data_IF_994306907530
#
_entry.id   IF_994306907530
#
_cell.length_a   1.000
_cell.length_b   1.000
_cell.length_c   1.000
_cell.angle_alpha   90.00
_cell.angle_beta   90.00
_cell.angle_gamma   90.00
#
_symmetry.space_group_name_H-M   'P 1'
#
loop_
_entity.id
_entity.type
_entity.pdbx_description
1 polymer ?
#
# COMPACT_ATOMS: atom_id res chain seq x y z
N UNK A 1 -16.12 -0.76 9.33
CA UNK A 1 -15.19 -1.94 8.41
C UNK A 1 -14.07 -2.02 9.30
N UNK A 2 -13.46 -1.64 9.56
CA UNK A 2 -12.04 -2.03 10.79
C UNK A 2 -12.61 -2.26 12.07
N UNK A 3 -14.07 -1.89 12.87
CA UNK A 3 -14.55 -2.69 13.97
C UNK A 3 -14.78 -3.81 13.42
N UNK A 4 -15.28 -4.37 12.34
CA UNK A 4 -15.94 -5.65 12.15
C UNK A 4 -14.67 -6.09 11.65
N UNK A 5 -13.59 -5.94 11.26
CA UNK A 5 -12.09 -6.94 10.79
C UNK A 5 -11.91 -7.36 12.65
N UNK A 6 -11.52 -6.10 13.37
CA UNK A 6 -11.00 -6.35 14.84
C UNK A 6 -12.14 -7.12 15.48
N UNK A 7 -13.13 -7.05 15.86
CA UNK A 7 -14.37 -8.16 15.93
C UNK A 7 -14.13 -9.69 15.47
N UNK A 8 -14.33 -9.71 14.44
CA UNK A 8 -14.16 -10.97 13.63
C UNK A 8 -12.71 -11.82 14.10
N UNK A 9 -11.90 -11.21 14.15
CA UNK A 9 -10.32 -11.78 14.67
C UNK A 9 -10.66 -11.64 16.07
N UNK A 10 -10.74 -10.78 16.53
CA UNK A 10 -10.43 -10.69 18.57
C UNK A 10 -11.79 -12.12 18.81
N UNK A 11 -13.23 -12.06 18.44
CA UNK A 11 -14.05 -12.91 18.89
C UNK A 11 -13.49 -14.68 18.87
N UNK A 12 -12.19 -15.22 18.00
CA UNK A 12 -11.90 -16.05 17.77
C UNK A 12 -12.43 -17.34 16.84
N UNK A 13 -13.37 -16.10 16.06
CA UNK A 13 -14.05 -16.43 14.65
C UNK A 13 -13.09 -16.86 13.65
N UNK A 14 -12.06 -16.02 13.55
CA UNK A 14 -10.59 -15.89 12.59
C UNK A 14 -9.20 -16.60 13.05
N UNK A 15 -9.07 -17.93 13.03
CA UNK A 15 -7.94 -18.76 13.71
C UNK A 15 -6.09 -18.27 13.30
N UNK A 16 -6.00 -17.34 12.10
CA UNK A 16 -5.51 -17.42 11.77
C UNK A 16 -4.53 -15.94 12.02
N UNK A 17 -3.62 -15.85 12.09
CA UNK A 17 -2.13 -15.44 12.59
C UNK A 17 -2.19 -13.52 12.16
N UNK A 18 -2.97 -13.21 11.03
CA UNK A 18 -3.49 -12.37 10.21
C UNK A 18 -4.67 -11.93 9.97
N UNK A 19 -4.48 -10.90 9.14
CA UNK A 19 -5.97 -10.23 9.01
C UNK A 19 -6.78 -10.86 8.39
N UNK A 20 -7.94 -11.23 8.09
CA UNK A 20 -9.17 -11.89 7.20
C UNK A 20 -9.25 -10.58 5.91
N UNK A 21 -9.19 -11.49 4.53
CA UNK A 21 -9.10 -11.00 3.42
C UNK A 21 -10.76 -9.84 3.16
N UNK A 22 -11.72 -11.19 3.56
CA UNK A 22 -12.31 -10.77 2.91
C UNK A 22 -13.94 -10.72 4.20
N UNK A 23 -13.98 -9.66 4.52
CA UNK A 23 -15.77 -9.89 5.43
C UNK A 23 -16.89 -10.17 5.35
N UNK A 24 -17.38 -10.87 3.63
CA UNK A 24 -18.24 -10.32 3.00
C UNK A 24 -18.30 -10.27 1.72
N UNK A 25 -19.32 -10.72 0.71
CA UNK A 25 -19.57 -10.83 -0.44
C UNK A 25 -20.18 -9.37 -0.36
N UNK A 26 -19.63 -8.46 -1.32
CA UNK A 26 -20.35 -6.51 -1.62
C UNK A 26 -21.45 -7.30 -1.91
N UNK A 27 -22.31 -6.00 -1.46
CA UNK A 27 -22.11 -5.08 -0.38
C UNK A 27 -22.26 -5.50 0.63
N UNK A 28 -22.34 -6.85 1.45
CA UNK A 28 -22.60 -7.08 2.54
C UNK A 28 -21.60 -7.52 3.11
N UNK A 29 -20.79 -7.20 4.69
CA UNK A 29 -20.21 -7.37 5.35
C UNK A 29 -20.87 -8.10 6.64
N UNK A 30 -20.63 -9.37 5.99
CA UNK A 30 -21.57 -10.82 7.13
C UNK A 30 -20.68 -11.85 7.52
N UNK A 31 -19.08 -11.62 7.46
CA UNK A 31 -18.57 -12.33 7.97
C UNK A 31 -17.77 -13.97 7.30
N UNK A 32 -18.22 -13.61 6.08
CA UNK A 32 -18.26 -14.53 4.74
C UNK A 32 -17.03 -14.25 4.03
N UNK A 33 -15.76 -15.30 4.05
CA UNK A 33 -14.72 -15.11 3.39
C UNK A 33 -14.78 -16.49 2.41
N UNK A 34 -14.28 -15.88 0.87
CA UNK A 34 -13.93 -16.25 0.01
C UNK A 34 -12.51 -17.23 -0.06
N UNK A 35 -12.21 -18.32 -0.74
CA UNK A 35 -10.88 -18.67 -1.39
C UNK A 35 -9.75 -17.40 -1.88
N UNK A 36 -8.70 -17.54 -0.75
CA UNK A 36 -7.40 -17.29 -1.39
C UNK A 36 -7.34 -15.84 -0.12
N UNK A 37 -6.30 -16.48 0.92
CA UNK A 37 -5.97 -15.49 1.49
C UNK A 37 -5.00 -14.36 1.73
N UNK A 38 -5.03 -12.74 1.96
CA UNK A 38 -4.15 -12.06 1.45
C UNK A 38 -3.45 -11.46 2.81
N UNK A 39 -2.64 -12.50 3.18
CA UNK A 39 -2.23 -12.63 4.84
C UNK A 39 -1.05 -11.44 5.08
N UNK A 40 0.29 -10.93 3.89
CA UNK A 40 0.60 -9.76 4.39
C UNK A 40 -0.18 -8.49 3.72
N UNK A 41 -0.89 -8.66 3.06
CA UNK A 41 -1.39 -7.14 2.05
C UNK A 41 -2.65 -6.52 3.36
N UNK A 42 -3.86 -7.92 3.87
CA UNK A 42 -4.66 -7.28 4.85
C UNK A 42 -4.19 -6.43 6.30
N UNK A 43 -3.14 -7.41 7.17
CA UNK A 43 -2.66 -7.36 7.78
C UNK A 43 -1.63 -5.78 7.30
N UNK A 44 -0.91 -5.69 6.79
CA UNK A 44 -0.33 -4.17 6.53
C UNK A 44 -1.66 -3.21 6.39
N UNK A 45 -2.49 -3.05 5.34
CA UNK A 45 -3.67 -2.65 5.77
C UNK A 45 -4.14 -2.40 7.06
N UNK A 46 -4.63 -2.91 8.16
CA UNK A 46 -5.04 -3.15 8.98
C UNK A 46 -3.78 -2.01 10.05
N UNK A 47 -2.75 -2.20 10.14
CA UNK A 47 -1.64 -1.68 10.63
C UNK A 47 -1.72 0.28 9.97
N UNK A 48 -2.11 0.02 8.86
CA UNK A 48 -1.35 1.37 8.28
C UNK A 48 -2.90 2.01 8.33
N UNK A 49 -3.64 1.27 8.75
CA UNK A 49 -5.22 2.24 8.72
C UNK A 49 -4.98 2.73 9.93
N UNK A 50 -4.79 2.18 10.93
CA UNK A 50 -4.44 1.88 12.57
C UNK A 50 -3.62 3.30 13.04
N UNK A 51 -2.77 2.96 11.83
CA UNK A 51 -1.88 4.52 12.35
C UNK A 51 -2.46 5.66 11.66
N UNK A 52 -3.01 5.70 10.99
CA UNK A 52 -3.66 6.52 9.60
C UNK A 52 -4.81 7.69 10.60
N UNK A 53 -5.34 6.65 11.39
CA UNK A 53 -6.31 6.90 12.49
C UNK A 53 -6.00 7.83 13.53
N UNK A 54 -5.17 7.18 14.27
CA UNK A 54 -4.56 7.61 15.24
C UNK A 54 -3.63 9.02 15.13
N UNK A 55 -2.99 9.14 14.41
CA UNK A 55 -2.33 10.32 13.53
C UNK A 55 -3.45 11.07 13.53
N UNK A 56 -4.54 11.08 12.84
CA UNK A 56 -5.54 12.24 12.35
C UNK A 56 -5.97 12.28 13.53
N UNK A 57 -6.28 11.87 14.45
CA UNK A 57 -7.30 12.09 15.79
C UNK A 57 -6.44 12.49 16.70
N UNK A 58 -4.76 12.71 16.23
CA UNK A 58 -3.73 13.01 17.71
C UNK A 58 -3.95 12.50 18.89
N UNK A 59 -4.17 10.74 18.96
CA UNK A 59 -4.13 10.05 19.70
C UNK A 59 -4.34 8.59 19.35
N UNK A 60 -3.79 7.70 20.46
CA UNK A 60 -3.91 6.11 19.82
C UNK A 60 -4.78 5.36 20.44
N UNK A 61 -5.97 5.79 21.24
CA UNK A 61 -7.07 5.08 22.22
C UNK A 61 -7.74 4.73 21.35
N UNK A 62 -7.79 4.81 20.17
CA UNK A 62 -8.37 3.51 19.25
C UNK A 62 -7.63 2.18 19.40
N UNK A 63 -6.63 2.83 18.53
CA UNK A 63 -5.64 1.13 18.53
C UNK A 63 -5.24 0.24 19.73
N UNK A 64 -5.41 1.29 21.20
CA UNK A 64 -5.00 0.61 22.50
C UNK A 64 -6.17 -0.57 22.69
N UNK A 65 -7.25 -0.01 22.37
CA UNK A 65 -9.21 -0.92 22.84
C UNK A 65 -8.17 -2.51 21.73
N UNK A 66 -7.10 -2.70 20.63
CA UNK A 66 -7.02 -3.71 20.23
C UNK A 66 -5.68 -3.82 19.76
N UNK A 67 -4.63 -3.21 20.90
CA UNK A 67 -3.25 -3.61 21.43
C UNK A 67 -3.12 -4.94 21.06
N UNK A 68 -3.54 -6.06 21.41
CA UNK A 68 -2.92 -7.33 21.43
C UNK A 68 -2.88 -7.92 20.16
N UNK A 69 -3.69 -7.48 19.57
CA UNK A 69 -4.13 -8.56 18.13
C UNK A 69 -2.93 -7.44 17.16
N UNK A 70 -3.05 -6.07 17.30
CA UNK A 70 -2.16 -5.19 16.39
C UNK A 70 -0.56 -6.29 16.92
N UNK A 71 -0.75 -5.93 18.11
CA UNK A 71 1.10 -6.93 18.48
C UNK A 71 0.99 -8.41 17.70
N UNK A 72 0.07 -9.19 17.85
CA UNK A 72 0.22 -10.45 17.22
C UNK A 72 0.17 -10.04 15.25
N UNK A 73 -0.27 -9.09 14.49
CA UNK A 73 -0.13 -8.92 13.09
C UNK A 73 1.09 -8.47 13.17
N UNK A 74 2.20 -7.58 13.98
CA UNK A 74 3.00 -6.65 13.82
C UNK A 74 4.35 -8.00 13.75
N UNK A 75 4.05 -8.78 14.59
CA UNK A 75 4.97 -9.80 14.72
C UNK A 75 4.73 -10.75 13.35
N UNK A 76 3.58 -10.90 12.79
CA UNK A 76 3.65 -12.29 12.27
C UNK A 76 4.18 -11.50 10.96
N UNK A 77 3.96 -9.96 10.23
CA UNK A 77 4.57 -9.28 9.38
C UNK A 77 5.89 -9.30 9.59
N UNK A 78 6.57 -9.08 10.89
CA UNK A 78 7.86 -9.21 11.44
C UNK A 78 8.28 -10.38 10.89
N UNK A 79 8.06 -11.41 10.81
CA UNK A 79 8.27 -12.93 10.35
C UNK A 79 8.18 -13.11 8.88
N UNK A 80 7.39 -12.85 8.17
CA UNK A 80 7.36 -13.03 6.54
C UNK A 80 7.04 -12.19 5.91
N UNK A 81 6.94 -10.64 6.29
CA UNK A 81 6.64 -9.75 5.35
C UNK A 81 8.22 -8.83 4.53
N UNK A 82 9.14 -9.35 4.78
CA UNK A 82 10.46 -9.19 3.86
C UNK A 82 10.43 -9.88 2.61
N UNK A 83 9.69 -11.35 2.78
CA UNK A 83 9.79 -11.97 1.58
C UNK A 83 8.66 -12.58 1.13
N UNK A 84 7.39 -12.29 0.96
CA UNK A 84 6.65 -13.14 0.67
C UNK A 84 6.49 -13.95 0.15
N UNK A 85 5.56 -14.83 0.34
CA UNK A 85 5.85 -16.26 -0.49
C UNK A 85 4.34 -15.80 -1.41
N UNK A 86 4.03 -16.87 -2.43
CA UNK A 86 3.31 -17.02 -3.28
C UNK A 86 2.15 -16.66 -2.25
N UNK A 87 1.49 -15.41 -2.49
CA UNK A 87 0.04 -14.99 -2.15
C UNK A 87 -0.69 -14.43 -3.35
N UNK A 88 -1.87 -14.20 -2.55
CA UNK A 88 -2.89 -13.02 -3.31
C UNK A 88 -2.27 -11.77 -2.98
N UNK A 89 -2.46 -10.40 -3.59
CA UNK A 89 -2.26 -9.04 -2.83
C UNK A 89 -2.56 -8.37 -4.16
N UNK A 90 -2.59 -7.11 -3.84
CA UNK A 90 -3.53 -5.73 -4.52
C UNK A 90 -3.19 -5.96 -6.32
N UNK A 91 -1.79 -6.27 -6.80
CA UNK A 91 -1.62 -6.46 -7.80
C UNK A 91 -1.95 -7.93 -8.62
N UNK A 92 -2.75 -8.66 -7.98
CA UNK A 92 -2.74 -9.91 -8.69
C UNK A 92 -3.63 -10.23 -10.05
N UNK A 93 -4.17 -8.84 -10.99
CA UNK A 93 -4.37 -8.72 -11.69
C UNK A 93 -3.58 -9.30 -12.64
N UNK A 94 -2.10 -9.18 -12.62
CA UNK A 94 -1.43 -10.03 -13.34
C UNK A 94 -1.12 -11.25 -12.84
N UNK A 95 -1.84 -11.96 -12.12
CA UNK A 95 -1.13 -13.31 -11.66
C UNK A 95 -0.28 -12.84 -9.55
N UNK A 96 -0.63 -13.87 -9.21
CA UNK A 96 -0.27 -14.22 -8.10
C UNK A 96 1.89 -13.97 -7.92
N UNK A 97 2.18 -13.73 -6.79
CA UNK A 97 3.94 -13.48 -7.31
C UNK A 97 4.44 -13.86 -5.54
N UNK A 98 5.53 -15.10 -5.75
CA UNK A 98 5.88 -14.52 -4.46
C UNK A 98 7.23 -13.51 -4.69
N UNK A 99 7.61 -13.56 -3.66
CA UNK A 99 8.67 -12.29 -3.43
C UNK A 99 8.51 -11.11 -3.97
N UNK A 100 7.67 -10.74 -3.91
CA UNK A 100 6.41 -9.42 -4.35
C UNK A 100 7.14 -7.96 -4.09
N UNK A 101 8.23 -7.71 -4.38
CA UNK A 101 9.04 -6.05 -3.69
C UNK A 101 8.37 -4.99 -3.10
N UNK A 102 6.80 -4.61 -3.92
CA UNK A 102 5.92 -3.66 -3.53
C UNK A 102 4.55 -4.32 -2.11
N UNK A 103 4.49 -5.81 -2.19
CA UNK A 103 3.94 -6.10 -0.85
C UNK A 103 4.85 -6.37 0.53
N UNK A 104 6.27 -6.69 0.34
CA UNK A 104 7.41 -6.51 1.06
C UNK A 104 7.04 -4.76 1.79
N UNK A 105 7.18 -3.74 1.00
CA UNK A 105 7.49 -2.83 1.21
C UNK A 105 5.91 -2.35 2.08
N UNK A 106 4.99 -2.75 1.81
CA UNK A 106 3.40 -2.67 2.63
C UNK A 106 3.91 -3.04 4.06
N UNK A 107 4.45 -4.48 3.82
CA UNK A 107 4.53 -5.13 5.43
C UNK A 107 5.54 -3.78 5.94
N UNK A 108 6.63 -3.29 5.74
CA UNK A 108 7.86 -2.70 6.22
C UNK A 108 6.95 -1.47 6.57
N UNK A 109 6.45 -0.38 6.01
CA UNK A 109 5.32 0.84 6.07
C UNK A 109 4.53 0.22 7.61
N UNK A 110 3.75 -1.02 7.45
CA UNK A 110 2.93 -1.60 8.39
C UNK A 110 3.81 -1.43 9.80
N UNK A 111 4.71 -2.74 9.59
CA UNK A 111 5.69 -1.97 11.36
C UNK A 111 6.59 -0.96 11.37
N UNK A 112 6.25 -0.12 10.84
CA UNK A 112 6.87 1.37 10.93
C UNK A 112 5.48 1.89 11.80
N UNK A 113 4.62 1.56 11.09
CA UNK A 113 3.34 2.58 11.50
C UNK A 113 2.96 1.92 13.34
N UNK A 114 3.52 1.04 13.43
CA UNK A 114 2.98 0.06 14.26
C UNK A 114 4.33 0.52 15.80
N UNK A 115 5.03 0.97 15.23
CA UNK A 115 6.45 1.24 15.69
C UNK A 115 5.92 3.08 16.55
N UNK A 116 5.14 3.99 15.39
CA UNK A 116 4.46 4.95 15.88
C UNK A 116 3.36 4.75 17.00
N UNK A 117 2.29 3.89 16.54
CA UNK A 117 1.18 3.77 17.07
C UNK A 117 2.01 2.92 19.10
N UNK A 118 3.22 2.17 19.28
CA UNK A 118 3.62 2.07 20.48
C UNK A 118 3.93 3.25 20.80
N UNK A 119 4.89 4.31 20.41
CA UNK A 119 5.42 5.68 20.71
C UNK A 119 4.33 6.26 21.25
N UNK A 120 3.27 6.61 20.65
CA UNK A 120 1.91 7.36 20.92
C UNK A 120 1.40 6.74 22.02
N UNK A 121 0.97 5.40 22.44
CA UNK A 121 1.01 4.55 23.59
C UNK A 121 1.93 4.72 24.80
N UNK A 122 3.11 5.81 24.53
CA UNK A 122 4.25 5.61 25.85
C UNK A 122 4.81 3.67 25.85
N UNK A 123 5.03 3.06 24.55
CA UNK A 123 5.40 1.77 25.23
C UNK A 123 6.92 1.69 24.35
N UNK A 124 8.19 2.42 25.25
CA UNK A 124 9.08 2.64 24.49
C UNK A 124 10.03 1.48 24.06
N UNK A 125 9.81 0.53 24.36
CA UNK A 125 10.64 -0.15 23.99
C UNK A 125 9.99 -1.34 22.77
N UNK A 126 8.84 -1.40 22.71
CA UNK A 126 8.06 -1.25 21.46
C UNK A 126 8.13 -1.17 20.24
N UNK A 127 8.22 0.15 20.27
CA UNK A 127 8.23 1.62 19.63
C UNK A 127 9.54 1.59 19.03
N UNK A 128 10.87 1.31 19.97
CA UNK A 128 12.19 1.16 19.44
C UNK A 128 12.15 0.10 18.62
N UNK A 129 12.16 -1.36 19.42
CA UNK A 129 12.51 -2.12 18.48
C UNK A 129 11.85 -2.21 16.79
N UNK A 130 10.27 -1.75 16.91
CA UNK A 130 9.60 -1.93 15.38
C UNK A 130 9.72 -1.22 14.53
N UNK A 131 10.51 0.22 14.94
CA UNK A 131 11.08 1.43 14.33
C UNK A 131 12.22 0.87 13.90
N UNK A 132 13.50 0.60 14.81
CA UNK A 132 14.49 0.25 14.49
C UNK A 132 14.27 -1.07 13.28
N UNK A 133 13.21 -2.10 13.66
CA UNK A 133 13.79 -3.50 12.51
C UNK A 133 12.54 -2.63 11.20
N UNK A 134 12.18 -1.74 10.82
CA UNK A 134 11.54 -1.12 9.50
C UNK A 134 12.59 -0.38 9.22
N UNK A 135 13.16 0.03 9.74
CA UNK A 135 14.79 0.73 9.29
C UNK A 135 15.89 -0.15 8.62
N UNK A 136 15.94 -1.24 9.28
CA UNK A 136 16.99 -2.72 8.95
C UNK A 136 16.10 -3.29 7.93
N UNK A 137 14.69 -3.51 7.61
CA UNK A 137 14.24 -4.21 6.86
C UNK A 137 13.96 -3.16 5.24
N UNK A 138 14.54 -1.61 5.52
CA UNK A 138 13.54 -1.09 4.22
C UNK A 138 15.68 -0.63 3.71
N UNK A 139 16.31 -0.90 4.52
CA UNK A 139 17.95 -1.14 4.26
C UNK A 139 18.50 -2.54 3.11
N UNK A 140 17.63 -3.98 3.58
CA UNK A 140 17.72 -4.80 3.11
C UNK A 140 17.03 -5.09 1.82
N UNK A 141 15.56 -4.01 2.24
CA UNK A 141 14.98 -3.93 0.79
C UNK A 141 15.25 -3.14 -0.58
N UNK A 142 15.71 -2.45 -0.09
CA UNK A 142 16.79 -1.87 -1.05
C UNK A 142 18.11 -2.52 -1.80
N UNK A 143 19.01 -3.17 -1.35
CA UNK A 143 19.77 -3.63 -1.02
C UNK A 143 18.92 -5.05 -2.29
N UNK A 144 17.90 -5.58 -1.96
CA UNK A 144 17.69 -7.16 -2.63
C UNK A 144 17.04 -6.29 -4.16
N UNK A 145 15.89 -5.61 -4.01
CA UNK A 145 14.99 -4.99 -5.37
C UNK A 145 16.00 -3.85 -5.96
N UNK A 146 16.92 -3.88 -5.88
CA UNK A 146 17.87 -2.66 -6.91
C UNK A 146 17.96 -3.50 -8.05
N UNK A 147 17.49 -2.54 -9.31
CA UNK A 147 18.05 -2.64 -10.38
C UNK A 147 18.40 -1.48 -11.53
N UNK A 148 19.53 -0.60 -10.97
CA UNK A 148 20.28 0.18 -11.24
C UNK A 148 19.41 1.35 -11.41
N UNK A 149 18.71 1.36 -12.60
CA UNK A 149 17.56 3.16 -12.43
C UNK A 149 16.22 2.71 -11.72
N UNK A 150 15.61 1.60 -11.34
CA UNK A 150 14.64 1.26 -10.95
C UNK A 150 14.57 0.29 -9.95
N UNK A 151 13.64 0.06 -9.00
CA UNK A 151 12.92 -1.73 -8.45
C UNK A 151 12.68 -2.74 -8.95
N UNK A 152 12.84 -3.25 -8.65
CA UNK A 152 12.21 -5.14 -9.15
C UNK A 152 10.85 -5.08 -8.85
N UNK A 153 10.23 -5.74 -9.69
CA UNK A 153 9.27 -6.27 -9.61
C UNK A 153 9.01 -7.63 -8.00
N UNK A 154 10.40 -8.47 -8.27
CA UNK A 154 9.83 -9.36 -7.02
C UNK A 154 11.79 -9.50 -7.19
N UNK A 155 11.48 -9.81 -6.19
CA UNK A 155 13.68 -9.63 -5.18
C UNK A 155 14.58 -10.77 -6.91
N UNK A 156 13.86 -11.77 -6.79
CA UNK A 156 14.38 -13.19 -7.54
C UNK A 156 13.98 -12.87 -9.68
N UNK A 157 13.67 -11.46 -9.54
CA UNK A 157 13.51 -11.03 -11.19
C UNK A 157 14.01 -10.05 -11.45
N UNK A 158 14.89 -9.82 -12.26
CA UNK A 158 16.25 -8.89 -12.50
C UNK A 158 15.79 -8.24 -13.76
N UNK A 159 15.69 -7.31 -14.48
CA UNK A 159 15.04 -6.36 -15.39
C UNK A 159 13.64 -6.21 -15.25
N UNK A 160 12.29 -6.62 -14.35
CA UNK A 160 11.20 -6.42 -13.99
C UNK A 160 11.05 -4.96 -12.79
N UNK A 161 9.76 -4.23 -13.12
CA UNK A 161 9.64 -3.21 -12.57
C UNK A 161 8.23 -3.26 -12.11
N UNK A 162 7.67 -2.40 -11.15
CA UNK A 162 6.57 -2.01 -10.43
C UNK A 162 6.44 -1.09 -9.94
N UNK A 163 5.37 -0.45 -9.78
CA UNK A 163 4.35 0.59 -8.82
C UNK A 163 4.82 -0.13 -7.39
N UNK A 164 6.11 0.96 -6.78
CA UNK A 164 5.68 0.63 -5.58
C UNK A 164 5.44 1.49 -4.37
N UNK A 165 4.10 1.65 -5.00
CA UNK A 165 3.08 2.48 -4.15
C UNK A 165 2.75 2.76 -2.89
N UNK A 166 3.29 1.70 -2.34
CA UNK A 166 3.06 1.24 -0.96
C UNK A 166 3.68 2.30 -0.07
N UNK A 167 5.11 2.30 -0.38
CA UNK A 167 5.92 3.50 0.09
C UNK A 167 5.41 4.67 0.63
N UNK A 168 4.30 5.26 -0.54
CA UNK A 168 3.95 6.53 -0.01
C UNK A 168 3.22 6.72 1.34
N UNK A 169 2.98 5.72 2.21
CA UNK A 169 2.45 5.36 3.42
C UNK A 169 4.18 5.64 4.44
N UNK A 170 5.38 6.08 4.14
CA UNK A 170 6.49 6.77 4.96
C UNK A 170 6.02 8.41 5.04
N UNK A 171 6.26 8.98 3.89
CA UNK A 171 5.46 10.35 2.87
C UNK A 171 3.91 10.40 4.27
N UNK A 172 3.37 10.19 4.08
CA UNK A 172 2.37 10.61 4.40
C UNK A 172 1.91 9.95 5.92
N UNK A 173 2.21 9.18 6.65
CA UNK A 173 2.10 9.25 7.69
C UNK A 173 3.32 9.73 8.60
N UNK A 174 4.54 10.57 7.85
CA UNK A 174 5.75 10.87 8.93
C UNK A 174 6.08 9.96 9.33
N UNK A 175 6.48 9.08 9.13
CA UNK A 175 8.08 7.60 9.63
C UNK A 175 8.85 7.90 9.80
N UNK A 176 9.45 8.30 8.80
CA UNK A 176 10.77 8.65 8.63
C UNK A 176 11.66 7.42 8.66
N UNK A 177 11.73 6.61 7.78
CA UNK A 177 11.91 5.30 7.95
C UNK A 177 12.98 4.94 6.40
N UNK A 178 12.55 5.44 5.41
CA UNK A 178 12.74 5.31 4.46
C UNK A 178 14.27 6.49 4.08
N UNK A 179 15.60 5.79 3.43
CA UNK A 179 15.91 6.73 2.60
C UNK A 179 15.22 7.79 1.07
N UNK A 180 15.76 8.69 1.10
CA UNK A 180 14.89 9.57 0.11
C UNK A 180 15.35 9.08 -1.15
N UNK A 181 16.22 8.97 -1.24
CA UNK A 181 16.55 8.19 -2.56
C UNK A 181 15.71 7.04 -3.27
N UNK A 182 15.34 6.05 -2.28
CA UNK A 182 14.15 5.28 -2.89
C UNK A 182 13.21 5.61 -3.82
N UNK A 183 12.43 6.78 -2.78
CA UNK A 183 10.79 7.76 -3.74
C UNK A 183 11.85 8.20 -4.68
N UNK A 184 12.54 9.43 -4.90
CA UNK A 184 13.39 9.70 -6.13
C UNK A 184 13.75 9.03 -7.12
N UNK A 185 13.98 7.93 -7.21
CA UNK A 185 14.51 6.82 -7.61
C UNK A 185 13.58 6.59 -8.22
N UNK A 186 12.19 5.88 -8.13
CA UNK A 186 10.91 5.54 -8.89
C UNK A 186 10.73 6.44 -9.07
N UNK A 187 10.29 7.73 -8.70
CA UNK A 187 9.28 8.62 -9.33
C UNK A 187 10.07 9.42 -10.82
N UNK A 188 11.72 8.90 -10.49
CA UNK A 188 12.42 9.65 -11.55
C UNK A 188 12.31 8.42 -12.68
N UNK A 189 11.84 7.12 -12.43
CA UNK A 189 11.89 6.31 -13.51
C UNK A 189 10.10 6.25 -14.28
N UNK A 190 9.25 6.19 -13.46
CA UNK A 190 7.89 6.49 -13.53
C UNK A 190 7.57 7.51 -14.74
N UNK A 191 8.34 8.55 -14.41
CA UNK A 191 8.13 9.54 -15.21
C UNK A 191 8.28 9.45 -16.77
N UNK A 192 9.35 8.61 -17.12
CA UNK A 192 10.08 7.79 -17.97
C UNK A 192 9.12 6.98 -19.15
N UNK A 193 8.68 6.13 -17.91
CA UNK A 193 7.84 5.05 -18.13
C UNK A 193 6.12 5.13 -18.31
N UNK A 194 5.61 5.95 -18.59
CA UNK A 194 4.38 6.27 -18.49
C UNK A 194 3.89 6.15 -20.41
N UNK A 195 2.77 5.57 -20.43
CA UNK A 195 2.52 5.24 -21.33
C UNK A 195 1.25 6.79 -21.81
N UNK A 196 0.57 6.77 -23.36
CA UNK A 196 -0.35 8.12 -23.33
C UNK A 196 -1.14 8.03 -22.14
N UNK A 197 -1.67 7.14 -21.81
CA UNK A 197 -2.99 7.36 -20.97
C UNK A 197 -2.30 7.10 -19.25
N UNK A 198 -1.42 6.94 -18.82
CA UNK A 198 -0.88 6.44 -17.60
C UNK A 198 0.41 5.58 -17.72
N UNK A 199 1.01 5.18 -16.05
CA UNK A 199 2.12 4.61 -15.95
C UNK A 199 1.41 2.94 -15.56
N UNK A 200 1.85 2.32 -16.46
CA UNK A 200 1.78 0.66 -16.21
C UNK A 200 1.53 0.41 -14.58
N UNK A 201 0.93 -0.58 -14.18
CA UNK A 201 1.40 -0.95 -12.51
C UNK A 201 2.18 -1.74 -12.24
N UNK A 202 2.93 -2.62 -13.54
CA UNK A 202 4.42 -3.31 -13.76
C UNK A 202 4.34 -3.91 -15.01
N UNK A 203 5.83 -3.93 -15.18
CA UNK A 203 6.03 -4.62 -16.63
C UNK A 203 5.38 -5.65 -17.41
N UNK A 204 4.35 -6.72 -16.44
CA UNK A 204 3.85 -7.83 -16.85
C UNK A 204 2.86 -7.58 -18.34
N UNK A 205 1.79 -6.02 -18.09
CA UNK A 205 0.86 -5.55 -18.62
C UNK A 205 1.03 -4.16 -18.67
N UNK A 206 0.25 -3.78 -20.25
CA UNK A 206 0.57 -2.37 -20.19
C UNK A 206 -0.95 -1.71 -19.50
N UNK A 207 -1.13 -2.38 -18.65
CA UNK A 207 -2.53 -2.12 -17.09
C UNK A 207 -2.25 -1.18 -16.40
N UNK A 208 -2.87 0.14 -16.10
CA UNK A 208 -2.95 1.10 -14.96
C UNK A 208 -3.99 0.79 -13.95
N UNK A 209 -3.25 1.31 -12.61
CA UNK A 209 -4.94 1.71 -11.73
C UNK A 209 -4.48 2.86 -11.33
N UNK A 210 -5.54 4.02 -11.17
CA UNK A 210 -5.91 5.51 -10.66
C UNK A 210 -5.11 5.34 -9.50
N UNK A 211 -5.67 4.86 -8.88
CA UNK A 211 -5.42 4.77 -7.14
C UNK A 211 -4.03 4.69 -6.99
N UNK A 212 -3.19 3.56 -7.37
CA UNK A 212 -2.11 3.02 -7.11
C UNK A 212 -1.09 4.08 -7.81
N UNK A 213 -1.55 4.98 -9.15
CA UNK A 213 -0.84 5.62 -10.02
C UNK A 213 -0.89 6.87 -8.55
N UNK A 214 -1.83 7.40 -8.45
CA UNK A 214 -1.51 8.84 -7.51
C UNK A 214 -1.51 8.60 -6.16
N UNK A 215 -1.15 7.27 -6.09
CA UNK A 215 -0.11 7.09 -4.90
C UNK A 215 1.42 7.01 -5.27
N UNK A 216 1.57 6.16 -6.15
CA UNK A 216 2.97 6.50 -6.67
C UNK A 216 3.38 8.29 -6.75
N UNK A 217 2.38 8.82 -7.32
CA UNK A 217 2.40 10.25 -7.66
C UNK A 217 2.34 11.30 -6.35
N UNK A 218 2.26 11.06 -5.36
CA UNK A 218 2.51 11.25 -4.51
C UNK A 218 3.65 11.37 -3.68
N UNK A 219 4.54 10.37 -3.88
CA UNK A 219 5.89 10.43 -3.30
C UNK A 219 6.52 11.45 -4.12
N UNK A 220 6.46 12.10 -5.28
CA UNK A 220 6.96 12.56 -5.48
C UNK A 220 7.25 14.16 -4.75
N UNK A 221 8.50 15.05 -4.57
CA UNK A 221 9.09 15.78 -3.61
C UNK A 221 8.40 16.68 -4.31
N UNK A 222 8.46 17.80 -5.72
CA UNK A 222 7.61 18.39 -7.09
C UNK A 222 6.44 18.73 -6.86
N UNK A 223 5.78 19.60 -7.46
CA UNK A 223 4.49 19.24 -7.32
C UNK A 223 4.23 19.24 -9.30
N UNK A 224 5.65 19.70 -9.52
CA UNK A 224 5.34 19.27 -11.26
C UNK A 224 5.52 18.00 -11.39
N UNK A 225 6.62 17.17 -11.18
CA UNK A 225 6.24 15.72 -11.09
C UNK A 225 4.99 14.87 -10.77
N UNK A 226 4.47 15.46 -9.43
CA UNK A 226 3.15 15.21 -9.52
C UNK A 226 1.77 15.13 -10.71
N UNK A 227 2.00 16.18 -10.98
CA UNK A 227 1.17 16.68 -11.82
C UNK A 227 1.51 15.95 -13.01
N UNK A 228 2.55 15.64 -13.61
CA UNK A 228 3.42 15.20 -14.98
C UNK A 228 2.91 13.35 -14.73
N UNK A 229 2.65 13.00 -13.34
CA UNK A 229 2.25 11.62 -13.66
C UNK A 229 0.57 11.44 -13.65
N UNK A 230 -0.21 12.62 -12.55
CA UNK A 230 -1.33 12.47 -13.04
C UNK A 230 -2.55 12.57 -13.97
N UNK A 231 -1.27 13.67 -14.93
CA UNK A 231 -1.90 14.57 -16.51
C UNK A 231 -2.50 13.06 -17.51
N UNK A 232 -2.02 12.36 -17.62
CA UNK A 232 -2.29 10.72 -18.16
C UNK A 232 -3.88 10.36 -18.00
N UNK A 233 -3.83 10.36 -16.77
CA UNK A 233 -4.98 9.94 -15.89
C UNK A 233 -6.04 10.69 -16.09
N UNK A 234 -5.85 12.03 -15.88
CA UNK A 234 -7.17 13.10 -16.32
C UNK A 234 -7.35 13.13 -17.98
N UNK A 235 -5.83 12.86 -19.13
CA UNK A 235 -6.64 12.22 -19.82
C UNK A 235 -7.31 10.84 -20.45
N UNK A 236 -7.14 10.07 -19.62
CA UNK A 236 -8.09 8.65 -19.36
C UNK A 236 -9.43 8.97 -19.44
N UNK A 237 -9.25 9.65 -18.08
CA UNK A 237 -11.36 9.84 -17.78
C UNK A 237 -11.87 10.39 -18.62
N UNK A 238 -10.95 11.65 -19.57
CA UNK A 238 -11.79 12.55 -20.59
C UNK A 238 -12.06 11.77 -21.69
N UNK A 239 -11.16 10.94 -22.16
CA UNK A 239 -10.78 10.24 -23.79
C UNK A 239 -11.26 8.82 -23.73
N UNK A 240 -11.77 8.26 -22.66
CA UNK A 240 -11.81 6.84 -22.63
C UNK A 240 -13.33 6.32 -23.35
N UNK A 241 -13.17 4.84 -24.27
CA UNK A 241 -14.76 5.27 -25.10
C UNK A 241 -15.42 4.44 -24.70
N UNK A 242 -15.26 3.90 -23.23
CA UNK A 242 -16.11 3.28 -22.20
C UNK A 242 -16.87 4.11 -21.47
N UNK A 243 -18.02 4.24 -21.55
CA UNK A 243 -19.07 5.12 -20.98
C UNK A 243 -19.77 4.53 -19.90
N UNK A 244 -18.73 3.82 -18.53
CA UNK A 244 -19.49 3.51 -17.50
C UNK A 244 -18.79 3.99 -16.42
N UNK A 245 -19.51 3.56 -15.04
CA UNK A 245 -18.89 4.62 -13.60
C UNK A 245 -17.40 3.86 -14.03
N UNK A 246 -16.31 5.44 -13.22
CA UNK A 246 -15.22 4.97 -13.41
C UNK A 246 -14.77 4.17 -12.45
N UNK A 247 -13.45 3.20 -13.35
CA UNK A 247 -13.27 1.96 -12.32
C UNK A 247 -11.76 2.32 -11.99
N UNK A 248 -10.95 1.67 -11.31
CA UNK A 248 -10.19 1.94 -11.38
C UNK A 248 -8.57 1.26 -11.92
N UNK A 249 -8.99 -0.09 -12.91
CA UNK A 249 -8.26 -0.71 -14.14
C UNK A 249 -8.63 -0.44 -15.57
N UNK A 250 -7.86 -0.06 -15.83
CA UNK A 250 -7.83 0.47 -17.22
C UNK A 250 -6.50 0.17 -18.21
N UNK A 251 -6.72 0.35 -19.66
CA UNK A 251 -5.45 0.23 -20.70
C UNK A 251 -4.76 1.46 -20.90
N UNK A 252 -3.76 1.63 -20.73
CA UNK A 252 -2.62 2.77 -20.78
C UNK A 252 -2.06 3.08 -21.93
N UNK A 253 -2.57 2.31 -23.03
CA UNK A 253 -2.16 2.76 -24.57
C UNK A 253 -3.53 3.20 -25.37
N UNK A 254 -4.66 2.80 -25.14
CA UNK A 254 -5.85 3.05 -25.56
C UNK A 254 -7.37 3.64 -24.82
N UNK A 255 -7.41 3.69 -23.71
CA UNK A 255 -7.68 4.38 -22.37
C UNK A 255 -9.25 3.22 -22.35
N UNK A 256 -9.10 2.13 -22.82
CA UNK A 256 -10.16 0.89 -22.27
C UNK A 256 -10.07 0.67 -21.09
N UNK A 257 -11.06 0.65 -20.30
CA UNK A 257 -11.40 -0.32 -18.83
C UNK A 257 -11.14 -1.52 -19.46
N UNK A 258 -10.85 -1.89 -17.19
CA UNK A 258 -10.91 -3.55 -17.53
C UNK A 258 -11.31 -3.78 -16.15
N UNK A 259 -12.33 -4.88 -16.87
CA UNK A 259 -13.04 -5.54 -15.25
C UNK A 259 -13.81 -5.07 -14.56
N UNK A 260 -13.24 -4.46 -13.53
CA UNK A 260 -13.67 -3.66 -12.43
C UNK A 260 -14.61 -2.41 -12.93
N UNK A 261 -15.78 -2.08 -12.33
CA UNK A 261 -16.93 -0.73 -12.30
C UNK A 261 -16.80 -0.29 -11.02
N UNK A 262 -16.83 0.67 -10.35
CA UNK A 262 -17.39 1.58 -9.54
C UNK A 262 -17.14 0.83 -8.16
N UNK A 263 -15.67 0.90 -8.04
CA UNK A 263 -15.03 0.04 -6.83
C UNK A 263 -14.67 0.89 -5.78
N UNK A 264 -15.01 0.52 -4.33
CA UNK A 264 -14.65 2.12 -3.76
C UNK A 264 -13.36 2.42 -3.56
N UNK A 265 -12.16 1.19 -4.27
CA UNK A 265 -10.38 2.19 -4.17
C UNK A 265 -10.21 3.37 -5.13
N UNK A 266 -10.79 3.33 -5.91
CA UNK A 266 -11.31 4.63 -6.71
C UNK A 266 -10.70 6.01 -5.91
N UNK A 267 -11.61 5.60 -4.98
CA UNK A 267 -10.95 6.76 -3.21
C UNK A 267 -9.31 7.29 -3.34
N UNK A 268 -8.39 6.28 -3.44
CA UNK A 268 -7.15 6.36 -3.72
C UNK A 268 -7.02 7.77 -4.15
N UNK A 269 -7.62 7.89 -5.63
CA UNK A 269 -7.33 9.49 -5.84
C UNK A 269 -6.98 10.72 -5.19
N UNK A 270 -7.24 10.13 -3.54
CA UNK A 270 -7.87 11.55 -2.67
C UNK A 270 -6.25 11.35 -1.77
N UNK A 271 -5.29 10.71 -2.68
CA UNK A 271 -4.37 10.22 -1.38
C UNK A 271 -3.50 11.83 -1.19
N UNK A 272 -2.90 12.48 -1.86
CA UNK A 272 -2.24 13.80 -1.57
C UNK A 272 -2.99 14.86 -0.98
N UNK A 273 -4.54 14.41 -1.09
CA UNK A 273 -5.42 15.37 -0.12
C UNK A 273 -5.15 15.34 1.19
N UNK A 274 -4.84 13.01 1.67
CA UNK A 274 -4.61 13.07 2.94
C UNK A 274 -3.27 13.36 3.33
N UNK A 275 -2.43 13.01 2.30
CA UNK A 275 -0.84 14.00 2.85
C UNK A 275 -0.87 15.34 3.40
N UNK A 276 -1.71 16.48 2.59
CA UNK A 276 -2.01 17.38 2.89
C UNK A 276 -2.49 17.76 4.32
N UNK A 277 -3.91 16.93 4.64
CA UNK A 277 -4.27 16.88 5.73
C UNK A 277 -3.34 16.48 6.75
N UNK A 278 -3.03 15.62 6.74
CA UNK A 278 -2.15 14.75 8.31
C UNK A 278 -0.63 15.54 8.38
N UNK A 279 -0.09 15.90 7.51
CA UNK A 279 0.67 16.67 7.53
C UNK A 279 0.49 17.88 8.49
N UNK A 280 -0.49 18.50 8.28
CA UNK A 280 -1.78 19.76 9.37
C UNK A 280 -1.96 18.89 10.58
N UNK A 281 -1.47 18.11 10.64
CA UNK A 281 -2.14 17.40 11.55
C UNK A 281 -0.55 17.45 12.72
N UNK A 282 0.24 17.19 11.87
CA UNK A 282 1.56 16.77 13.01
C UNK A 282 2.57 18.23 12.98
N UNK A 283 1.77 19.30 12.77
CA UNK A 283 2.47 20.36 13.18
C UNK A 283 1.72 20.83 14.51
#
# INVERSE_FOLDING_TARGET
MLDFIFDYSESGRWKKPFAAHDVGTYPLANGQTYQGDMPVEETGNMLIMTTAIAIADGNADYAAKHWEILTAWSNYLAEVGMDPENQLCTEDFAGHLAHNANLSAKAIMAIAGYGRLAEMLNKPKEAKKFTEMAKRMAIEWERRADDGDHYRLAFDMPGTWSQKYNFVWDKVLGLDILPDRIMKKEVAFYLKNQNKYGLPLDNRFTWGKTDDTVWSATMADSEGDFQELIRPIWKYVNETPSRIPLGDWYETLNADYINFRARSVVGGVFMKSLDHYLRNKRK
#
